data_IF_900122203429
#
_entry.id   IF_900122203429
#
_cell.length_a   1.000
_cell.length_b   1.000
_cell.length_c   1.000
_cell.angle_alpha   90.00
_cell.angle_beta   90.00
_cell.angle_gamma   90.00
#
_symmetry.space_group_name_H-M   'P 1'
#
loop_
_entity.id
_entity.type
_entity.pdbx_description
1 polymer ?
#
# COMPACT_ATOMS: atom_id res chain seq x y z
N UNK A 1 41.40 -34.77 -29.66
CA UNK A 1 42.05 -34.57 -30.47
C UNK A 1 42.85 -33.17 -31.42
N UNK A 2 41.88 -31.68 -31.07
CA UNK A 2 42.71 -30.83 -31.17
C UNK A 2 44.23 -30.72 -30.62
N UNK A 3 44.46 -31.42 -29.48
CA UNK A 3 45.63 -30.88 -28.75
C UNK A 3 46.90 -31.87 -29.66
N UNK A 4 46.36 -33.17 -30.24
CA UNK A 4 47.19 -33.93 -30.53
C UNK A 4 48.09 -33.25 -32.47
N UNK A 5 47.28 -32.73 -32.88
CA UNK A 5 47.28 -32.28 -33.92
C UNK A 5 47.92 -30.33 -33.94
N UNK A 6 48.19 -29.73 -32.66
CA UNK A 6 49.07 -28.92 -32.61
C UNK A 6 50.45 -29.36 -32.31
N UNK A 7 50.62 -30.47 -31.23
CA UNK A 7 51.52 -31.12 -31.24
C UNK A 7 52.81 -31.45 -32.41
N UNK A 8 52.22 -32.01 -33.51
CA UNK A 8 52.81 -32.37 -34.68
C UNK A 8 52.90 -31.20 -35.37
N UNK A 9 52.35 -30.47 -35.43
CA UNK A 9 52.14 -29.05 -36.37
C UNK A 9 53.80 -28.42 -35.56
N UNK A 10 53.59 -27.91 -34.27
CA UNK A 10 55.24 -27.53 -33.69
C UNK A 10 56.53 -28.04 -33.81
N UNK A 11 56.43 -29.81 -33.45
CA UNK A 11 57.17 -30.28 -33.92
C UNK A 11 57.89 -30.46 -35.42
N UNK A 12 57.12 -30.24 -36.40
CA UNK A 12 57.34 -30.34 -38.01
C UNK A 12 58.04 -28.99 -37.96
N UNK A 13 57.43 -27.97 -37.57
CA UNK A 13 58.06 -26.59 -37.18
C UNK A 13 59.52 -26.31 -36.88
N UNK A 14 59.66 -27.23 -35.67
CA UNK A 14 61.22 -27.52 -35.15
C UNK A 14 61.93 -28.15 -35.89
N UNK A 15 61.45 -29.15 -36.87
CA UNK A 15 62.17 -29.79 -37.73
C UNK A 15 63.18 -28.50 -38.75
N UNK A 16 62.15 -27.86 -39.03
CA UNK A 16 62.46 -26.76 -40.20
C UNK A 16 63.19 -26.11 -39.83
N UNK A 17 62.93 -25.56 -38.75
CA UNK A 17 63.61 -24.77 -38.53
C UNK A 17 65.50 -25.22 -37.79
N UNK A 18 65.23 -26.30 -37.34
CA UNK A 18 66.77 -26.94 -37.42
C UNK A 18 67.76 -26.61 -38.99
N UNK A 19 66.53 -27.32 -39.40
CA UNK A 19 67.45 -27.80 -41.06
C UNK A 19 67.65 -26.32 -41.73
N UNK A 20 66.93 -25.31 -41.56
CA UNK A 20 67.18 -23.92 -42.15
C UNK A 20 68.61 -23.40 -41.03
N UNK A 21 68.49 -23.34 -39.49
CA UNK A 21 69.99 -23.09 -39.26
C UNK A 21 71.15 -23.69 -39.51
N UNK A 22 70.77 -24.88 -39.88
CA UNK A 22 71.84 -25.81 -40.43
C UNK A 22 72.19 -25.12 -42.03
N UNK A 23 71.92 -25.16 -43.06
CA UNK A 23 71.79 -24.53 -44.00
C UNK A 23 72.75 -23.28 -43.83
N UNK A 24 72.51 -22.18 -42.93
CA UNK A 24 73.37 -20.97 -42.75
C UNK A 24 74.18 -21.30 -42.16
N UNK A 25 73.89 -21.82 -41.18
CA UNK A 25 75.51 -22.21 -40.96
C UNK A 25 76.78 -23.10 -41.70
N UNK A 26 76.41 -23.82 -42.43
CA UNK A 26 76.91 -24.43 -43.83
C UNK A 26 77.78 -23.53 -44.51
N UNK A 27 76.90 -22.35 -45.36
CA UNK A 27 77.84 -21.48 -45.53
C UNK A 27 78.72 -20.77 -45.24
N UNK A 28 78.29 -20.08 -43.74
CA UNK A 28 79.07 -19.57 -42.97
C UNK A 28 80.44 -20.22 -42.87
N UNK A 29 80.57 -21.41 -42.41
CA UNK A 29 81.77 -22.44 -42.30
C UNK A 29 82.66 -22.51 -43.20
N UNK A 30 81.87 -22.55 -44.76
CA UNK A 30 82.62 -22.45 -46.07
C UNK A 30 83.30 -20.80 -46.56
N UNK A 31 82.48 -20.15 -45.67
CA UNK A 31 83.30 -18.59 -45.85
C UNK A 31 84.42 -18.29 -45.41
N UNK A 32 84.05 -18.65 -44.04
CA UNK A 32 85.38 -18.96 -42.88
C UNK A 32 86.29 -19.79 -43.65
N UNK A 33 86.07 -20.87 -44.20
CA UNK A 33 87.27 -21.20 -44.67
C UNK A 33 88.08 -20.62 -45.99
N UNK A 34 87.31 -19.60 -46.68
CA UNK A 34 87.48 -18.84 -47.26
C UNK A 34 87.04 -19.14 -49.10
N UNK A 35 86.08 -19.98 -48.87
CA UNK A 35 85.46 -19.77 -50.10
C UNK A 35 84.88 -18.47 -50.76
N UNK A 36 85.33 -17.95 -51.80
CA UNK A 36 84.20 -16.61 -52.55
C UNK A 36 83.29 -17.40 -52.57
N UNK A 37 82.94 -17.97 -53.23
CA UNK A 37 81.22 -18.27 -53.50
C UNK A 37 80.78 -18.38 -52.20
N UNK A 38 80.89 -18.79 -51.86
CA UNK A 38 79.84 -18.84 -50.21
C UNK A 38 80.49 -17.65 -49.60
N UNK A 39 81.23 -16.84 -49.31
CA UNK A 39 80.88 -15.48 -48.93
C UNK A 39 80.30 -14.30 -49.54
N UNK A 40 80.29 -15.01 -51.43
CA UNK A 40 79.28 -13.88 -52.08
C UNK A 40 77.85 -13.91 -51.80
N UNK A 41 77.83 -15.61 -51.95
CA UNK A 41 76.32 -16.35 -51.70
C UNK A 41 76.02 -15.54 -49.73
N UNK A 42 76.71 -15.89 -49.53
CA UNK A 42 76.15 -15.09 -47.46
C UNK A 42 75.77 -13.83 -47.61
N UNK A 43 76.26 -12.59 -48.29
CA UNK A 43 76.40 -11.29 -48.41
C UNK A 43 74.82 -11.13 -49.33
N UNK A 44 74.57 -11.95 -50.19
CA UNK A 44 73.33 -11.21 -50.99
C UNK A 44 72.50 -12.48 -50.02
N UNK A 45 72.52 -13.12 -49.00
CA UNK A 45 71.25 -13.40 -48.61
C UNK A 45 71.15 -12.55 -47.12
N UNK A 46 71.68 -12.41 -46.91
CA UNK A 46 71.81 -11.16 -45.45
C UNK A 46 71.55 -9.68 -46.19
N UNK A 47 71.76 -9.30 -47.35
CA UNK A 47 71.38 -8.16 -48.17
C UNK A 47 69.96 -8.27 -48.10
N UNK A 48 69.28 -9.06 -48.93
CA UNK A 48 68.42 -9.96 -49.44
C UNK A 48 67.48 -9.70 -48.10
N UNK A 49 67.59 -10.66 -47.44
CA UNK A 49 66.75 -10.58 -46.02
C UNK A 49 66.70 -8.68 -44.99
N UNK A 50 68.15 -8.06 -45.02
CA UNK A 50 67.75 -7.03 -44.98
C UNK A 50 66.68 -5.92 -45.26
N UNK A 51 67.07 -5.82 -47.07
CA UNK A 51 66.02 -5.16 -47.29
C UNK A 51 64.60 -5.29 -47.82
N UNK A 52 64.68 -6.81 -47.41
CA UNK A 52 62.92 -7.23 -47.21
C UNK A 52 62.16 -7.03 -45.90
N UNK A 53 62.71 -6.60 -44.83
CA UNK A 53 63.05 -6.23 -43.38
C UNK A 53 62.33 -5.40 -43.34
N UNK A 54 63.19 -4.31 -44.34
CA UNK A 54 62.98 -2.53 -44.16
C UNK A 54 61.66 -2.39 -45.67
N UNK A 55 61.07 -3.42 -46.32
CA UNK A 55 60.01 -3.03 -47.23
C UNK A 55 60.90 -2.37 -48.51
N UNK A 56 61.95 -2.58 -48.52
CA UNK A 56 62.67 -2.35 -50.04
C UNK A 56 62.69 -3.26 -51.38
N UNK A 57 62.76 -2.72 -52.48
CA UNK A 57 63.19 -3.25 -53.64
C UNK A 57 63.76 -4.17 -53.85
N UNK A 58 64.21 -5.69 -53.62
CA UNK A 58 65.76 -6.45 -54.19
C UNK A 58 66.44 -6.17 -55.71
N UNK A 59 67.37 -5.78 -55.58
CA UNK A 59 67.94 -5.75 -57.13
C UNK A 59 67.79 -6.96 -57.84
N UNK A 60 66.86 -6.89 -58.85
CA UNK A 60 67.04 -8.34 -59.74
C UNK A 60 68.17 -8.98 -59.87
N UNK A 61 69.32 -8.50 -59.76
CA UNK A 61 70.54 -8.94 -60.01
C UNK A 61 71.11 -10.00 -58.97
N UNK A 62 70.75 -8.95 -57.72
CA UNK A 62 71.20 -10.10 -56.50
C UNK A 62 70.36 -11.35 -56.24
N UNK A 63 68.98 -11.63 -56.71
CA UNK A 63 68.14 -12.47 -56.69
C UNK A 63 68.84 -13.87 -57.61
N UNK A 64 68.38 -13.38 -58.76
CA UNK A 64 69.39 -14.16 -59.90
C UNK A 64 70.38 -15.19 -59.55
N UNK A 65 71.07 -13.89 -59.06
CA UNK A 65 73.18 -14.41 -58.55
C UNK A 65 72.87 -15.26 -57.70
N UNK A 66 72.28 -14.93 -56.92
CA UNK A 66 71.43 -16.15 -55.48
C UNK A 66 71.29 -17.20 -55.44
N UNK A 67 70.09 -17.50 -56.58
CA UNK A 67 69.56 -18.67 -57.15
C UNK A 67 70.82 -19.63 -58.03
N UNK A 68 71.15 -18.79 -58.73
CA UNK A 68 72.77 -19.02 -59.47
C UNK A 68 73.90 -19.88 -58.37
N UNK A 69 74.19 -19.37 -57.53
CA UNK A 69 75.31 -19.48 -56.87
C UNK A 69 74.79 -20.60 -55.35
N UNK A 70 73.87 -20.29 -55.02
CA UNK A 70 73.53 -20.72 -53.95
C UNK A 70 72.01 -21.23 -53.42
N UNK A 71 71.54 -22.49 -54.79
CA UNK A 71 69.77 -22.73 -54.25
C UNK A 71 69.68 -22.92 -53.15
N UNK A 72 70.21 -23.29 -52.25
CA UNK A 72 70.20 -23.80 -50.90
C UNK A 72 69.72 -22.60 -50.30
N UNK A 73 70.26 -21.49 -50.17
CA UNK A 73 70.25 -20.25 -49.33
C UNK A 73 69.12 -19.04 -50.13
N UNK A 74 69.09 -19.76 -51.17
CA UNK A 74 67.59 -18.60 -52.00
C UNK A 74 66.22 -19.30 -51.38
N UNK A 75 66.36 -20.84 -51.16
CA UNK A 75 65.51 -21.30 -50.80
C UNK A 75 64.85 -20.96 -49.31
N UNK A 76 66.00 -20.81 -48.48
CA UNK A 76 65.84 -20.42 -47.30
C UNK A 76 65.17 -19.23 -47.19
N UNK A 77 66.02 -18.31 -48.38
CA UNK A 77 65.49 -16.98 -48.09
C UNK A 77 63.89 -16.61 -48.74
N UNK A 78 63.43 -17.29 -49.66
CA UNK A 78 61.59 -17.18 -49.85
C UNK A 78 61.08 -17.95 -48.92
N UNK A 79 61.63 -19.03 -47.80
CA UNK A 79 60.89 -19.22 -46.42
C UNK A 79 61.15 -18.03 -45.40
N UNK A 80 62.32 -17.19 -45.39
CA UNK A 80 62.35 -15.99 -44.65
C UNK A 80 61.34 -14.43 -44.50
N UNK A 81 61.07 -14.78 -46.00
CA UNK A 81 60.01 -13.78 -46.81
C UNK A 81 59.04 -13.97 -46.20
N UNK A 82 58.71 -15.55 -46.66
CA UNK A 82 57.06 -15.91 -46.28
C UNK A 82 56.85 -15.38 -44.44
N UNK A 83 58.09 -15.77 -43.47
CA UNK A 83 57.88 -15.90 -42.45
C UNK A 83 58.15 -14.32 -41.98
N UNK A 84 58.67 -13.35 -42.78
CA UNK A 84 58.46 -11.86 -42.55
C UNK A 84 57.00 -11.57 -42.67
N UNK A 85 56.72 -11.91 -43.89
CA UNK A 85 54.97 -11.64 -43.88
C UNK A 85 54.20 -12.06 -43.41
N UNK A 86 54.30 -13.43 -42.95
CA UNK A 86 53.33 -13.93 -42.02
C UNK A 86 53.20 -12.82 -40.42
N UNK A 87 54.84 -12.47 -40.25
CA UNK A 87 54.92 -12.17 -38.49
C UNK A 87 54.24 -10.39 -38.99
N UNK A 88 54.34 -9.94 -40.17
CA UNK A 88 53.78 -8.58 -40.25
C UNK A 88 52.49 -8.63 -40.20
N UNK A 89 51.67 -9.92 -40.88
CA UNK A 89 49.86 -9.63 -40.56
C UNK A 89 49.68 -10.45 -39.36
N UNK A 90 50.27 -11.10 -38.97
CA UNK A 90 50.17 -11.36 -37.27
C UNK A 90 50.36 -10.06 -36.49
N UNK A 91 51.39 -9.05 -36.41
CA UNK A 91 51.68 -7.78 -35.73
C UNK A 91 50.31 -7.02 -36.19
N UNK A 92 50.12 -6.48 -37.51
CA UNK A 92 48.60 -6.03 -38.20
C UNK A 92 47.48 -6.66 -37.73
N UNK A 93 47.47 -7.78 -37.44
CA UNK A 93 46.06 -7.99 -36.69
C UNK A 93 46.15 -7.97 -35.41
N UNK A 94 47.14 -7.98 -34.66
CA UNK A 94 47.47 -7.83 -33.58
C UNK A 94 47.03 -6.24 -32.85
N UNK A 95 47.81 -5.13 -33.93
CA UNK A 95 47.42 -4.16 -33.47
C UNK A 95 45.62 -3.40 -33.70
N UNK A 96 45.29 -4.17 -35.17
CA UNK A 96 43.56 -4.15 -35.08
C UNK A 96 43.17 -5.12 -34.12
N UNK A 97 43.49 -6.21 -33.44
CA UNK A 97 42.71 -6.63 -32.43
C UNK A 97 43.54 -6.05 -30.92
N UNK A 98 43.64 -5.14 -31.00
CA UNK A 98 44.20 -4.54 -29.22
C UNK A 98 43.67 -2.87 -29.24
N UNK A 99 43.01 -2.19 -28.99
CA UNK A 99 41.60 -2.88 -27.81
C UNK A 99 40.50 -2.48 -28.52
N UNK A 100 39.49 -3.99 -29.03
CA UNK A 100 38.12 -4.29 -28.67
C UNK A 100 38.15 -4.63 -27.50
N UNK A 101 38.78 -4.92 -26.22
CA UNK A 101 38.70 -5.56 -25.42
C UNK A 101 38.37 -3.69 -23.61
N UNK A 102 38.42 -2.82 -24.79
CA UNK A 102 38.16 -1.44 -23.36
C UNK A 102 36.60 -1.26 -23.48
N UNK A 103 35.33 -1.65 -24.36
CA UNK A 103 34.67 -1.25 -24.41
C UNK A 103 33.94 -2.01 -23.78
N UNK A 104 34.02 -3.22 -23.72
CA UNK A 104 32.77 -4.30 -23.31
C UNK A 104 33.54 -4.32 -21.66
N UNK A 105 34.67 -4.45 -21.65
CA UNK A 105 35.25 -4.87 -20.49
C UNK A 105 34.63 -3.30 -19.06
N UNK A 106 34.50 -1.91 -19.63
CA UNK A 106 34.32 -0.72 -19.30
C UNK A 106 32.99 -0.98 -19.37
N UNK A 107 31.94 -1.70 -20.23
CA UNK A 107 30.53 -1.58 -19.92
C UNK A 107 30.01 -2.63 -18.87
N UNK A 108 31.24 -3.76 -18.64
CA UNK A 108 31.32 -4.76 -18.00
C UNK A 108 31.17 -3.84 -16.17
N UNK A 109 32.27 -3.16 -16.08
CA UNK A 109 32.51 -2.49 -15.11
C UNK A 109 30.97 -1.72 -14.91
N UNK A 110 30.70 -0.91 -16.01
CA UNK A 110 29.85 0.08 -15.22
C UNK A 110 28.41 -0.69 -14.80
N UNK A 111 27.67 -1.44 -15.98
CA UNK A 111 27.06 -2.65 -15.51
C UNK A 111 26.82 -3.27 -14.02
N UNK A 112 28.22 -3.81 -13.68
CA UNK A 112 28.23 -4.39 -12.25
C UNK A 112 28.21 -3.29 -11.19
N UNK A 113 28.46 -2.15 -11.41
CA UNK A 113 28.45 -1.14 -10.26
C UNK A 113 27.17 -0.85 -10.27
N UNK A 114 26.12 -0.47 -11.41
CA UNK A 114 24.69 -0.12 -11.48
C UNK A 114 24.12 -1.44 -10.76
N UNK A 115 23.75 -2.69 -11.28
CA UNK A 115 23.50 -3.66 -10.23
C UNK A 115 23.82 -3.77 -8.70
N UNK A 116 25.59 -3.03 -8.55
CA UNK A 116 25.74 -3.24 -6.80
C UNK A 116 24.56 -2.22 -6.56
N UNK A 117 24.71 -1.00 -6.85
CA UNK A 117 23.49 0.36 -6.59
C UNK A 117 22.80 -0.20 -6.69
N UNK A 118 21.69 -0.75 -7.75
CA UNK A 118 20.58 -1.54 -7.64
C UNK A 118 20.08 -2.04 -6.04
N UNK A 119 21.02 -3.29 -6.10
CA UNK A 119 21.28 -3.84 -5.30
C UNK A 119 21.09 -3.29 -3.58
N UNK A 120 21.50 -2.43 -3.25
CA UNK A 120 21.49 -1.51 -2.37
C UNK A 120 19.98 -0.26 -1.74
N UNK A 121 19.78 -0.41 -2.91
CA UNK A 121 18.63 0.37 -3.03
C UNK A 121 17.16 -0.52 -3.32
N UNK A 122 17.34 -1.95 -3.20
CA UNK A 122 16.66 -2.70 -3.27
C UNK A 122 16.80 -2.92 -1.55
N UNK A 123 17.64 -3.40 -0.91
CA UNK A 123 18.15 -3.60 0.18
C UNK A 123 17.63 -2.34 1.02
N UNK A 124 17.90 -1.05 1.01
CA UNK A 124 16.71 0.40 1.18
C UNK A 124 15.48 -0.03 1.11
N UNK A 125 14.72 -0.45 -0.04
CA UNK A 125 13.37 -0.35 -0.22
C UNK A 125 12.77 -1.15 0.72
N UNK A 126 13.29 -2.83 0.67
CA UNK A 126 12.99 -3.54 1.47
C UNK A 126 13.31 -3.19 3.32
N UNK A 127 13.58 -2.34 3.75
CA UNK A 127 13.77 -1.86 5.30
C UNK A 127 12.49 -0.85 5.11
N UNK A 128 12.19 -0.38 4.02
CA UNK A 128 11.10 0.89 4.05
C UNK A 128 10.40 -0.06 4.01
N UNK A 129 9.78 -0.58 3.36
CA UNK A 129 8.47 -1.89 3.33
C UNK A 129 8.13 -2.57 4.53
N UNK A 130 9.77 -2.79 4.83
CA UNK A 130 9.25 -3.53 6.50
C UNK A 130 8.80 -2.58 7.85
N UNK A 131 9.67 -1.50 7.93
CA UNK A 131 9.06 -0.35 8.45
C UNK A 131 7.83 0.50 8.09
N UNK A 132 7.33 0.54 7.07
CA UNK A 132 6.27 0.91 6.70
C UNK A 132 4.87 -0.57 7.21
N UNK A 133 5.75 -1.61 6.79
CA UNK A 133 4.45 -2.58 7.47
C UNK A 133 4.13 -3.09 8.94
N UNK A 134 4.99 -2.58 9.97
CA UNK A 134 5.39 -2.87 11.69
C UNK A 134 4.90 -1.42 11.45
N UNK A 135 4.33 0.13 11.03
CA UNK A 135 3.75 1.04 11.47
C UNK A 135 2.45 0.73 10.70
N UNK A 136 1.91 0.62 9.81
CA UNK A 136 0.70 -0.14 9.33
C UNK A 136 0.21 -1.31 10.55
N UNK A 137 1.10 -2.14 10.99
CA UNK A 137 0.51 -3.40 12.40
C UNK A 137 0.32 -2.29 12.99
N UNK A 138 1.20 -1.69 13.88
CA UNK A 138 0.98 -0.74 15.44
C UNK A 138 -0.08 0.39 14.68
N UNK A 139 -0.30 0.99 14.11
CA UNK A 139 -1.63 1.72 13.70
C UNK A 139 -2.40 1.25 13.82
N UNK A 140 -2.53 0.35 12.84
CA UNK A 140 -4.07 -1.26 13.28
C UNK A 140 -4.09 -1.71 14.52
N UNK A 141 -2.59 -2.22 15.20
CA UNK A 141 -2.75 -2.58 17.02
C UNK A 141 -2.90 -1.56 17.72
N UNK A 142 -3.16 -0.04 17.49
CA UNK A 142 -3.85 0.83 17.86
C UNK A 142 -5.41 1.31 17.79
N UNK A 143 -5.61 0.91 16.42
CA UNK A 143 -7.28 1.40 15.99
C UNK A 143 -7.65 0.29 17.20
N UNK A 144 -7.78 -1.21 17.21
CA UNK A 144 -8.28 -2.47 17.46
C UNK A 144 -8.24 -1.83 19.34
N UNK A 145 -7.15 -1.69 19.79
CA UNK A 145 -6.95 -1.02 20.86
C UNK A 145 -7.79 0.10 21.31
N UNK A 146 -7.78 1.13 20.62
CA UNK A 146 -8.29 1.98 20.94
C UNK A 146 -9.97 2.21 20.65
N UNK A 147 -10.33 1.36 19.79
CA UNK A 147 -11.79 0.76 19.72
C UNK A 147 -12.59 -0.07 20.68
N UNK A 148 -11.47 -0.65 21.63
CA UNK A 148 -11.44 -1.50 22.14
C UNK A 148 -11.93 -0.86 23.70
N UNK A 149 -10.99 0.17 24.02
CA UNK A 149 -10.64 1.32 25.32
C UNK A 149 -11.66 2.45 24.96
N UNK A 150 -12.52 2.21 23.50
CA UNK A 150 -13.23 3.60 23.51
C UNK A 150 -14.54 2.66 24.01
N UNK A 151 -14.88 1.36 23.55
CA UNK A 151 -16.27 0.64 23.92
C UNK A 151 -16.11 0.47 25.51
N UNK A 152 -14.70 0.12 26.22
CA UNK A 152 -14.85 0.02 27.95
C UNK A 152 -15.43 1.69 28.61
N UNK A 153 -14.73 2.54 27.74
CA UNK A 153 -14.79 3.85 28.14
C UNK A 153 -16.40 4.55 28.01
N UNK A 154 -16.65 4.27 27.11
CA UNK A 154 -18.38 4.13 26.88
C UNK A 154 -20.01 3.31 28.00
N UNK A 155 -19.32 2.16 27.86
CA UNK A 155 -19.91 1.18 28.51
C UNK A 155 -19.56 1.50 30.27
N UNK A 156 -18.30 1.53 30.70
CA UNK A 156 -18.50 2.50 32.31
C UNK A 156 -19.35 3.41 31.94
N UNK A 157 -19.50 4.38 31.44
CA UNK A 157 -19.75 6.10 31.28
C UNK A 157 -21.34 5.81 31.20
N UNK A 158 -21.85 4.36 30.16
CA UNK A 158 -23.27 4.06 30.61
C UNK A 158 -23.49 3.52 31.93
N UNK A 159 -22.95 2.79 32.42
CA UNK A 159 -23.00 2.26 34.15
C UNK A 159 -23.02 3.40 34.35
N UNK A 160 -22.06 4.60 34.78
CA UNK A 160 -22.02 5.61 35.57
C UNK A 160 -23.77 6.40 35.31
N UNK A 161 -23.86 6.25 33.86
CA UNK A 161 -25.38 6.92 33.73
C UNK A 161 -26.65 6.25 34.43
N UNK A 162 -26.41 5.05 34.02
CA UNK A 162 -27.67 4.35 34.99
C UNK A 162 -27.72 4.72 36.62
N UNK A 163 -26.17 4.39 36.92
CA UNK A 163 -26.23 4.67 38.81
C UNK A 163 -26.81 5.90 38.67
N UNK A 164 -26.38 7.08 37.90
CA UNK A 164 -26.87 8.57 37.89
C UNK A 164 -28.63 8.61 38.18
N UNK A 165 -29.23 8.38 37.20
CA UNK A 165 -30.51 8.04 36.91
C UNK A 165 -31.06 7.45 37.84
N UNK A 166 -31.02 6.10 38.49
CA UNK A 166 -31.26 5.47 39.74
C UNK A 166 -30.89 6.39 40.88
N UNK A 167 -30.33 7.25 41.14
CA UNK A 167 -29.90 7.93 42.23
C UNK A 167 -30.67 9.04 42.10
N UNK A 168 -30.86 9.75 40.89
CA UNK A 168 -31.62 10.92 40.74
C UNK A 168 -33.60 10.52 41.11
N UNK A 169 -33.66 9.12 40.20
CA UNK A 169 -35.13 8.82 40.40
C UNK A 169 -35.14 8.88 42.07
N UNK A 170 -34.27 7.87 42.90
CA UNK A 170 -34.52 7.66 43.87
C UNK A 170 -34.60 9.31 44.81
N UNK A 171 -34.10 10.51 44.65
CA UNK A 171 -33.98 11.31 45.24
C UNK A 171 -35.27 12.26 44.54
N UNK A 172 -35.49 11.79 43.73
CA UNK A 172 -37.20 12.59 43.47
C UNK A 172 -38.27 11.79 43.51
N UNK A 173 -38.28 10.55 43.94
CA UNK A 173 -38.96 9.68 44.84
C UNK A 173 -39.15 10.46 46.67
N UNK A 174 -37.67 10.71 46.99
CA UNK A 174 -37.67 11.44 48.27
C UNK A 174 -38.25 12.79 48.44
N UNK A 175 -38.11 13.48 47.31
CA UNK A 175 -38.80 14.67 46.85
C UNK A 175 -40.16 14.71 46.73
N UNK A 176 -40.67 13.67 46.42
CA UNK A 176 -41.96 13.81 45.78
C UNK A 176 -42.81 13.04 47.18
N UNK A 177 -42.31 12.72 48.26
CA UNK A 177 -42.43 12.30 49.18
C UNK A 177 -42.50 13.57 50.51
N UNK A 178 -41.71 14.18 50.39
CA UNK A 178 -41.54 15.42 51.11
C UNK A 178 -42.23 16.43 50.83
N UNK A 179 -42.75 16.94 49.34
CA UNK A 179 -44.01 17.29 48.57
C UNK A 179 -45.07 16.86 49.49
N UNK A 180 -45.44 15.36 49.30
CA UNK A 180 -46.38 15.07 50.03
C UNK A 180 -46.81 15.56 51.46
N UNK A 181 -45.53 14.97 51.88
CA UNK A 181 -46.01 15.28 53.53
C UNK A 181 -45.91 16.26 53.76
N UNK A 182 -45.97 17.62 52.73
CA UNK A 182 -46.01 19.09 53.15
C UNK A 182 -47.23 19.20 52.64
N UNK A 183 -47.79 18.95 51.54
CA UNK A 183 -48.93 19.22 51.16
C UNK A 183 -50.24 18.25 51.99
N UNK A 184 -49.96 17.31 52.91
CA UNK A 184 -50.93 16.90 53.54
C UNK A 184 -50.60 17.71 54.98
N UNK A 185 -49.60 18.12 55.14
CA UNK A 185 -49.69 19.36 56.32
C UNK A 185 -50.19 20.62 56.14
N UNK A 186 -50.14 21.68 55.11
CA UNK A 186 -50.86 22.53 54.24
C UNK A 186 -51.89 22.95 54.72
N UNK A 187 -52.98 21.79 54.35
CA UNK A 187 -54.20 21.76 54.06
C UNK A 187 -54.84 21.45 55.58
N UNK A 188 -53.87 20.15 56.44
CA UNK A 188 -54.28 20.30 57.63
C UNK A 188 -54.34 21.00 58.80
N UNK A 189 -53.20 22.21 58.42
CA UNK A 189 -52.91 23.41 59.32
C UNK A 189 -53.91 24.58 58.64
N UNK A 190 -54.54 24.15 57.16
CA UNK A 190 -55.34 25.57 56.92
C UNK A 190 -57.01 25.29 57.07
N UNK A 191 -57.41 24.07 56.86
CA UNK A 191 -58.49 23.16 56.96
C UNK A 191 -58.86 23.31 58.87
N UNK A 192 -57.49 22.98 59.71
CA UNK A 192 -57.74 23.20 61.11
C UNK A 192 -58.14 24.41 61.53
N UNK A 193 -57.54 25.46 60.62
CA UNK A 193 -57.55 26.46 61.34
C UNK A 193 -58.91 27.17 60.53
N UNK A 194 -59.22 26.95 59.53
CA UNK A 194 -60.28 27.12 59.04
C UNK A 194 -61.69 26.86 59.83
N UNK A 195 -61.83 25.79 60.26
CA UNK A 195 -62.99 25.43 61.08
C UNK A 195 -62.85 25.63 62.48
N UNK A 196 -61.94 25.86 62.97
CA UNK A 196 -61.19 26.34 64.16
C UNK A 196 -62.11 27.77 64.52
N UNK A 197 -62.28 28.58 63.39
CA UNK A 197 -63.03 29.76 63.27
C UNK A 197 -64.14 29.61 63.13
N UNK A 198 -65.19 29.09 61.90
CA UNK A 198 -66.64 28.84 61.30
C UNK A 198 -67.36 27.52 61.55
N UNK A 199 -66.64 26.61 62.63
CA UNK A 199 -67.44 25.66 63.42
C UNK A 199 -68.71 24.98 62.60
N UNK A 200 -68.75 24.23 61.95
CA UNK A 200 -69.32 23.00 61.43
C UNK A 200 -68.40 21.94 60.56
N UNK A 201 -68.10 20.19 60.98
CA UNK A 201 -67.06 19.89 60.47
C UNK A 201 -68.24 18.77 59.34
N UNK A 202 -67.81 18.98 57.49
CA UNK A 202 -68.40 17.93 57.14
C UNK A 202 -67.77 16.71 57.02
N UNK A 203 -69.10 15.57 56.84
CA UNK A 203 -69.16 14.14 56.92
C UNK A 203 -68.32 13.54 56.43
N UNK A 204 -67.00 12.41 56.97
CA UNK A 204 -66.48 12.43 55.99
C UNK A 204 -66.34 11.73 54.62
N UNK A 205 -67.34 11.13 54.32
CA UNK A 205 -67.90 10.69 52.86
C UNK A 205 -67.62 11.48 51.81
N UNK A 206 -67.97 12.91 52.30
CA UNK A 206 -68.21 14.19 51.34
C UNK A 206 -66.92 14.48 50.65
N UNK A 207 -66.22 14.42 51.60
CA UNK A 207 -64.06 14.06 51.01
C UNK A 207 -64.25 13.45 50.50
N UNK A 208 -64.07 12.12 50.94
CA UNK A 208 -63.74 10.92 49.63
C UNK A 208 -64.11 10.48 48.80
N UNK A 209 -65.36 11.35 48.19
CA UNK A 209 -66.13 11.36 46.87
C UNK A 209 -65.02 12.61 46.22
N UNK A 210 -64.90 13.24 46.33
CA UNK A 210 -63.80 14.83 46.06
C UNK A 210 -62.04 14.12 45.72
N UNK A 211 -61.90 13.34 46.58
CA UNK A 211 -60.67 12.84 46.57
C UNK A 211 -60.31 11.52 45.48
N UNK A 212 -61.15 10.88 45.07
CA UNK A 212 -61.11 9.83 43.91
C UNK A 212 -61.59 10.72 42.54
N UNK A 213 -62.11 11.92 42.94
CA UNK A 213 -62.39 12.50 41.47
C UNK A 213 -61.33 13.26 40.93
N UNK A 214 -60.34 13.45 41.77
CA UNK A 214 -58.84 14.28 41.62
C UNK A 214 -57.79 12.81 40.97
N UNK A 215 -58.07 11.44 41.79
CA UNK A 215 -57.15 10.80 41.40
C UNK A 215 -57.30 10.26 39.81
N UNK A 216 -58.69 10.48 39.43
CA UNK A 216 -58.76 10.01 37.83
C UNK A 216 -58.49 11.28 36.96
N UNK A 217 -58.03 12.35 36.99
CA UNK A 217 -57.39 13.38 36.11
C UNK A 217 -55.89 13.54 36.01
N UNK A 218 -55.13 12.33 36.71
CA UNK A 218 -53.70 12.24 36.58
C UNK A 218 -53.18 10.77 35.33
N UNK A 219 -54.08 10.10 35.49
CA UNK A 219 -53.20 8.78 35.00
C UNK A 219 -53.30 9.32 33.03
N UNK A 220 -52.37 10.21 32.69
CA UNK A 220 -52.07 10.35 31.06
C UNK A 220 -50.84 9.73 31.30
N UNK A 221 -49.89 8.26 30.33
CA UNK A 221 -48.79 8.23 30.68
C UNK A 221 -47.60 8.42 29.77
N UNK A 222 -46.52 8.85 30.46
CA UNK A 222 -45.25 9.46 30.09
C UNK A 222 -45.03 8.19 29.52
N UNK A 223 -44.28 8.23 28.09
CA UNK A 223 -43.47 7.60 27.19
C UNK A 223 -43.12 8.07 26.11
N UNK A 224 -42.01 8.57 26.14
CA UNK A 224 -41.76 9.67 24.87
C UNK A 224 -40.87 9.03 23.92
N UNK A 225 -41.75 8.05 23.13
CA UNK A 225 -41.14 7.40 21.88
C UNK A 225 -41.36 7.99 20.32
N UNK A 226 -41.36 9.30 20.81
CA UNK A 226 -41.10 10.23 19.18
C UNK A 226 -40.26 11.39 19.25
N UNK A 227 -39.54 11.75 18.26
CA UNK A 227 -38.89 12.56 18.30
C UNK A 227 -38.99 14.20 18.25
N UNK A 228 -38.57 15.26 18.95
CA UNK A 228 -38.90 16.63 19.23
C UNK A 228 -39.48 16.78 18.42
N UNK A 229 -38.89 16.59 16.70
CA UNK A 229 -39.78 17.31 15.62
C UNK A 229 -41.08 16.63 15.34
N UNK A 230 -41.63 15.16 15.55
CA UNK A 230 -42.22 14.45 15.51
C UNK A 230 -43.38 14.86 16.58
N UNK A 231 -43.18 14.96 17.61
CA UNK A 231 -43.50 15.87 18.55
C UNK A 231 -44.47 16.65 18.43
N UNK A 232 -43.61 18.38 17.97
CA UNK A 232 -44.14 19.21 17.46
C UNK A 232 -45.38 18.95 16.24
N UNK A 233 -45.06 17.87 15.04
CA UNK A 233 -46.06 17.81 14.43
C UNK A 233 -47.47 16.80 15.52
N UNK A 234 -47.33 16.11 16.26
CA UNK A 234 -48.42 15.30 16.27
C UNK A 234 -49.54 16.41 17.54
N UNK A 235 -48.39 17.74 18.44
CA UNK A 235 -49.44 18.02 18.82
C UNK A 235 -50.14 19.49 17.85
N UNK A 236 -49.41 19.86 16.85
CA UNK A 236 -50.04 20.81 16.05
C UNK A 236 -51.72 19.62 15.30
N UNK A 237 -51.38 18.35 14.86
CA UNK A 237 -52.08 17.62 14.45
C UNK A 237 -53.30 17.40 15.88
N UNK A 238 -53.28 17.35 17.12
CA UNK A 238 -54.08 17.16 18.18
C UNK A 238 -54.65 18.81 18.65
N UNK A 239 -53.72 19.71 18.41
CA UNK A 239 -54.63 21.50 18.62
C UNK A 239 -55.62 21.43 17.18
N UNK A 240 -55.17 20.53 16.15
CA UNK A 240 -56.59 21.35 15.09
C UNK A 240 -57.42 20.18 15.00
N UNK A 241 -57.45 19.21 15.66
CA UNK A 241 -58.42 18.03 15.35
C UNK A 241 -59.30 18.46 17.15
N UNK A 242 -59.23 18.77 17.54
CA UNK A 242 -59.47 18.86 19.04
C UNK A 242 -60.42 20.42 18.16
N UNK A 243 -60.35 21.46 17.53
CA UNK A 243 -61.03 22.60 17.01
C UNK A 243 -62.03 22.06 16.11
N UNK A 244 -61.47 20.86 15.21
CA UNK A 244 -62.49 20.46 14.33
C UNK A 244 -63.15 19.30 14.15
N UNK A 245 -62.75 18.96 15.48
CA UNK A 245 -63.84 17.49 15.63
C UNK A 245 -65.00 18.03 16.52
N UNK A 246 -66.49 17.55 16.22
CA UNK A 246 -67.65 18.23 17.29
C UNK A 246 -67.53 16.97 17.97
N UNK A 247 -66.97 17.41 19.72
CA UNK A 247 -67.17 16.11 20.76
C UNK A 247 -66.05 16.04 21.40
N UNK A 248 -64.81 16.45 20.54
CA UNK A 248 -63.49 16.03 21.04
C UNK A 248 -63.17 15.63 22.18
N UNK A 249 -64.35 16.35 23.42
CA UNK A 249 -63.94 16.55 24.91
C UNK A 249 -64.51 15.56 25.24
N UNK A 250 -65.18 14.51 24.42
CA UNK A 250 -65.50 13.50 25.03
C UNK A 250 -65.51 12.19 24.73
N UNK A 251 -64.32 12.26 24.07
CA UNK A 251 -63.80 11.34 23.29
C UNK A 251 -62.81 10.64 24.53
N UNK A 252 -62.75 9.37 24.42
CA UNK A 252 -61.32 8.92 25.21
C UNK A 252 -59.82 9.21 24.56
N UNK A 253 -59.20 9.50 25.39
CA UNK A 253 -57.72 9.36 25.00
C UNK A 253 -57.16 7.87 24.18
N UNK A 254 -57.31 7.18 24.32
CA UNK A 254 -57.31 6.04 23.27
C UNK A 254 -58.03 6.37 21.71
N UNK A 255 -59.10 6.92 21.70
CA UNK A 255 -60.01 7.57 20.96
C UNK A 255 -59.31 8.95 19.97
N UNK A 256 -59.00 9.48 21.14
CA UNK A 256 -58.05 11.14 20.18
C UNK A 256 -56.52 10.42 19.79
N UNK A 257 -56.32 9.70 20.70
CA UNK A 257 -54.79 9.15 19.73
C UNK A 257 -54.79 8.13 18.77
N UNK A 258 -55.48 7.59 18.07
CA UNK A 258 -56.20 6.69 17.45
C UNK A 258 -56.19 7.65 15.91
N UNK A 259 -57.00 8.82 16.56
CA UNK A 259 -57.75 10.03 14.95
C UNK A 259 -56.37 11.21 15.29
N UNK A 260 -55.36 11.28 15.92
CA UNK A 260 -53.83 12.10 16.03
C UNK A 260 -53.07 11.21 15.32
N UNK A 261 -53.36 10.26 15.38
CA UNK A 261 -52.20 9.01 14.45
C UNK A 261 -52.40 8.92 13.40
N UNK A 262 -53.63 8.64 12.61
CA UNK A 262 -54.43 8.05 11.53
C UNK A 262 -53.98 10.04 10.88
N UNK A 263 -54.19 10.77 11.16
CA UNK A 263 -54.27 11.93 10.28
C UNK A 263 -52.54 12.05 10.45
N UNK A 264 -51.74 12.08 11.59
CA UNK A 264 -49.80 12.38 11.35
C UNK A 264 -49.30 11.26 10.07
N UNK A 265 -50.15 9.94 9.73
CA UNK A 265 -49.99 8.92 8.67
C UNK A 265 -50.16 9.94 7.47
N UNK A 266 -51.09 10.42 7.29
CA UNK A 266 -51.50 10.82 6.11
C UNK A 266 -50.78 12.18 6.02
N UNK A 267 -50.25 13.06 6.81
CA UNK A 267 -49.78 14.13 7.02
C UNK A 267 -48.39 13.37 6.27
N UNK A 268 -47.47 12.33 6.82
CA UNK A 268 -46.19 11.86 6.40
C UNK A 268 -46.09 11.36 4.81
N UNK A 269 -47.51 10.89 4.15
CA UNK A 269 -47.56 10.56 2.88
C UNK A 269 -47.90 11.88 1.73
N UNK A 270 -49.07 12.77 2.40
CA UNK A 270 -48.99 14.37 1.59
C UNK A 270 -47.18 14.68 1.04
N UNK A 271 -46.22 15.11 2.23
CA UNK A 271 -45.58 15.52 2.72
C UNK A 271 -44.27 14.74 2.05
N UNK A 272 -44.29 13.20 1.60
CA UNK A 272 -43.58 12.42 0.63
C UNK A 272 -44.31 12.39 -0.52
N UNK A 273 -45.50 12.60 -1.15
CA UNK A 273 -45.89 13.10 -2.57
C UNK A 273 -45.52 14.57 -2.76
N UNK A 274 -45.07 15.30 -2.21
CA UNK A 274 -45.05 16.89 -2.22
C UNK A 274 -43.57 17.08 -2.41
N UNK A 275 -42.91 16.06 -2.62
CA UNK A 275 -41.10 15.76 -2.88
C UNK A 275 -40.47 15.96 -1.53
N UNK A 276 -40.61 15.51 -0.83
CA UNK A 276 -39.77 15.54 0.89
C UNK A 276 -39.47 14.51 1.36
N UNK A 277 -38.34 13.63 0.52
CA UNK A 277 -38.22 12.20 0.71
C UNK A 277 -37.50 11.95 2.07
N UNK A 278 -37.76 12.86 2.87
CA UNK A 278 -37.05 13.25 4.56
C UNK A 278 -37.98 12.46 5.52
N UNK A 279 -39.34 12.47 4.99
CA UNK A 279 -40.58 12.27 5.42
C UNK A 279 -41.07 10.57 5.68
N UNK A 280 -40.46 10.15 4.16
CA UNK A 280 -40.23 8.49 4.22
C UNK A 280 -39.68 7.43 5.20
N UNK A 281 -38.38 7.84 5.30
CA UNK A 281 -37.31 7.98 6.51
C UNK A 281 -38.50 7.55 8.07
N UNK A 282 -38.40 8.81 8.17
CA UNK A 282 -39.95 8.92 8.99
C UNK A 282 -40.96 8.22 9.32
N UNK A 283 -41.47 8.20 8.31
CA UNK A 283 -42.78 7.46 8.09
C UNK A 283 -42.43 5.24 8.09
N UNK A 284 -41.65 5.26 7.56
CA UNK A 284 -40.80 3.86 7.53
C UNK A 284 -40.20 3.11 9.18
N UNK A 285 -39.55 4.25 9.80
CA UNK A 285 -39.34 3.92 11.25
C UNK A 285 -40.48 4.23 12.39
N UNK A 286 -41.87 4.74 11.87
CA UNK A 286 -42.90 5.06 13.01
C UNK A 286 -43.57 3.43 12.57
N UNK A 287 -43.44 3.69 11.21
CA UNK A 287 -44.39 1.69 10.92
C UNK A 287 -43.49 1.06 11.64
N UNK A 288 -42.29 0.33 11.51
CA UNK A 288 -41.61 -0.27 12.52
C UNK A 288 -42.00 0.01 13.57
N UNK A 289 -41.89 0.74 14.29
CA UNK A 289 -42.67 1.13 15.82
C UNK A 289 -43.45 0.40 16.17
N UNK A 290 -44.65 0.56 15.33
CA UNK A 290 -45.98 -0.11 15.53
C UNK A 290 -45.79 -1.85 15.57
N UNK A 291 -45.32 -2.74 14.42
CA UNK A 291 -44.91 -3.55 14.48
C UNK A 291 -43.99 -4.32 15.54
N UNK A 292 -43.20 -3.78 16.15
CA UNK A 292 -42.66 -3.87 17.49
C UNK A 292 -42.98 -3.78 18.71
N UNK A 293 -44.00 -2.62 18.65
CA UNK A 293 -45.43 -2.96 19.89
C UNK A 293 -46.40 -3.75 20.06
N UNK A 294 -46.85 -3.87 18.23
CA UNK A 294 -47.89 -4.87 18.26
C UNK A 294 -46.92 -6.45 18.49
N UNK A 295 -45.82 -6.78 18.67
CA UNK A 295 -45.52 -7.99 19.09
C UNK A 295 -45.07 -8.12 20.53
N UNK A 296 -44.99 -6.68 21.29
CA UNK A 296 -44.71 -6.78 22.72
C UNK A 296 -45.78 -7.03 23.41
N UNK A 297 -47.17 -6.74 22.59
CA UNK A 297 -48.41 -7.06 23.33
C UNK A 297 -49.03 -8.42 23.07
N UNK A 298 -48.39 -9.37 22.24
CA UNK A 298 -49.17 -10.63 21.70
C UNK A 298 -48.01 -11.62 22.67
#
# INVERSE_FOLDING_TARGET
MVEEGANKRAEAARKVQEANLSIEEEYRKKANEGDPTAKEALGLYHIMIGQAALGQDIPPQAEERLKQIAPALYSLYGQTQFNIQLKEEAEAAREKATPVVNPIAEETRQLNAAVGAAEKRVASLERQVMAAKRALDAAQVNRTGSAGDQKKRIENAQDNYNQLVAALKAAEEQRDMLKDQLSIQQPASNLYNFYAKYGAIPSEQRIEAEMKSAARRKSEPEGSYYSESERVILNRIAETLAKAVPNWNELTDLQKNELIKEKYWKYLEEKIAAGNPQYAEILKNARKREEDEAKKNK
#
